data_IF_265965770522
#
_entry.id   IF_265965770522
#
_cell.length_a   1.000
_cell.length_b   1.000
_cell.length_c   1.000
_cell.angle_alpha   90.00
_cell.angle_beta   90.00
_cell.angle_gamma   90.00
#
_symmetry.space_group_name_H-M   'P 1'
#
loop_
_entity.id
_entity.type
_entity.pdbx_description
1 polymer ?
#
# COMPACT_ATOMS: atom_id res chain seq x y z
N UNK A 1 7.94 2.62 -23.02
CA UNK A 1 8.49 2.27 -22.27
C UNK A 1 8.72 2.84 -20.87
N UNK A 2 7.43 3.31 -20.22
CA UNK A 2 7.45 4.05 -19.04
C UNK A 2 8.23 2.83 -17.88
N UNK A 3 9.59 3.61 -17.84
CA UNK A 3 10.28 3.21 -16.33
C UNK A 3 9.34 3.47 -14.94
N UNK A 4 9.79 2.83 -14.13
CA UNK A 4 9.22 2.63 -12.67
C UNK A 4 10.33 3.95 -12.25
N UNK A 5 10.41 4.78 -11.95
CA UNK A 5 11.46 6.17 -11.54
C UNK A 5 11.52 5.62 -10.13
N UNK A 6 11.32 4.69 -9.18
CA UNK A 6 11.33 4.02 -8.17
C UNK A 6 10.81 5.08 -6.71
N UNK A 7 11.28 4.92 -5.85
CA UNK A 7 10.15 5.56 -4.71
C UNK A 7 10.05 6.83 -4.55
N UNK A 8 10.08 7.73 -5.40
CA UNK A 8 9.71 9.03 -6.11
C UNK A 8 8.14 9.00 -6.28
N UNK A 9 7.69 7.77 -6.75
CA UNK A 9 6.22 7.90 -7.60
C UNK A 9 5.92 7.86 -6.31
N UNK A 10 6.33 6.92 -5.31
CA UNK A 10 4.73 6.82 -3.90
C UNK A 10 4.88 7.86 -3.31
N UNK A 11 3.43 8.11 -3.48
CA UNK A 11 3.03 9.11 -2.71
C UNK A 11 2.10 8.82 -1.04
N UNK A 12 2.67 9.53 0.23
CA UNK A 12 2.21 9.20 1.19
C UNK A 12 1.10 10.13 1.55
N UNK A 13 -0.68 9.76 1.71
CA UNK A 13 -1.45 10.49 2.24
C UNK A 13 -2.31 10.48 3.05
N UNK A 14 -2.13 10.86 3.67
CA UNK A 14 -3.26 10.97 5.23
C UNK A 14 -4.87 10.68 5.25
N UNK A 15 -5.36 10.09 5.44
CA UNK A 15 -7.06 9.81 5.54
C UNK A 15 -6.94 9.46 7.44
N UNK A 16 -8.54 10.62 7.08
CA UNK A 16 -8.87 10.04 9.19
C UNK A 16 -8.88 8.14 9.62
N UNK A 17 -8.91 8.04 8.81
CA UNK A 17 -9.15 6.45 9.13
C UNK A 17 -8.17 5.34 9.53
N UNK A 18 -7.17 5.96 8.01
CA UNK A 18 -5.84 4.71 7.24
C UNK A 18 -4.63 6.06 6.92
N UNK A 19 -3.64 5.70 6.64
CA UNK A 19 -2.73 6.06 5.82
C UNK A 19 -2.72 5.44 4.41
N UNK A 20 -2.87 6.27 3.38
CA UNK A 20 -3.12 5.83 1.95
C UNK A 20 -1.57 5.88 1.25
N UNK A 21 -0.67 4.73 0.34
CA UNK A 21 0.47 4.77 -0.14
C UNK A 21 -0.09 4.59 -1.62
N UNK A 22 0.00 5.87 -2.47
CA UNK A 22 -0.56 5.89 -4.22
C UNK A 22 0.93 5.88 -4.26
N UNK A 23 0.69 5.45 -5.82
CA UNK A 23 1.62 5.78 -6.52
C UNK A 23 1.08 7.28 -7.93
N UNK A 24 2.21 7.49 -8.12
CA UNK A 24 1.95 9.39 -8.73
C UNK A 24 1.05 10.47 -8.69
N UNK A 25 0.64 10.32 -7.13
CA UNK A 25 -0.01 10.58 -6.27
C UNK A 25 -1.72 10.84 -6.67
N UNK A 26 -2.08 9.80 -7.14
CA UNK A 26 -3.03 9.37 -8.35
C UNK A 26 -3.80 8.42 -7.06
N UNK A 27 -5.03 8.79 -7.00
CA UNK A 27 -6.64 8.03 -6.29
C UNK A 27 -6.72 6.60 -7.05
N UNK A 28 -6.51 6.56 -8.14
CA UNK A 28 -6.37 5.60 -8.74
C UNK A 28 -5.42 4.16 -8.83
N UNK A 29 -4.72 4.82 -8.46
CA UNK A 29 -3.39 3.87 -7.73
C UNK A 29 -3.15 3.70 -7.02
N UNK A 30 -3.81 3.21 -6.13
CA UNK A 30 -3.68 2.76 -4.35
C UNK A 30 -2.83 1.75 -4.66
N UNK A 31 -1.19 1.56 -4.02
CA UNK A 31 -0.30 0.77 -3.63
C UNK A 31 -0.77 -0.27 -2.63
N UNK A 32 -0.86 0.67 -1.33
CA UNK A 32 -1.52 -0.16 -0.23
C UNK A 32 -2.41 0.83 0.92
N UNK A 33 -2.99 0.45 1.92
CA UNK A 33 -3.68 1.45 3.01
C UNK A 33 -2.82 0.61 4.38
N UNK A 34 -2.36 1.32 5.36
CA UNK A 34 -1.78 1.46 6.32
C UNK A 34 -3.21 1.81 7.58
N UNK A 35 -3.89 0.97 8.65
CA UNK A 35 -4.47 1.23 9.52
C UNK A 35 -3.74 1.14 10.85
N UNK A 36 -2.81 1.88 11.17
CA UNK A 36 -2.03 1.83 12.29
C UNK A 36 -2.44 3.14 13.25
N UNK A 37 -3.94 2.89 13.24
CA UNK A 37 -4.61 3.94 14.14
C UNK A 37 -5.14 3.46 15.65
N UNK A 38 -4.55 2.63 15.88
CA UNK A 38 -4.68 1.58 16.92
C UNK A 38 -3.62 1.38 17.41
N UNK A 39 -3.54 1.35 19.16
CA UNK A 39 -1.95 0.89 19.90
C UNK A 39 -1.89 -0.85 19.56
N UNK A 40 -2.83 -1.28 19.40
CA UNK A 40 -2.80 -2.64 20.03
C UNK A 40 -3.09 -3.54 18.64
N UNK A 41 -3.86 -3.13 17.69
CA UNK A 41 -4.79 -3.57 16.31
C UNK A 41 -3.90 -3.07 15.10
N UNK A 42 -3.01 -3.44 14.32
CA UNK A 42 -2.58 -2.47 13.30
C UNK A 42 -2.96 -3.61 11.90
N UNK A 43 -3.28 -3.00 10.80
CA UNK A 43 -3.43 -3.68 9.67
C UNK A 43 -3.14 -2.70 8.23
N UNK A 44 -2.62 -4.06 7.60
CA UNK A 44 -2.03 -3.61 6.25
C UNK A 44 -3.56 -3.58 5.30
N UNK A 45 -3.87 -2.95 4.58
CA UNK A 45 -4.45 -3.16 3.29
C UNK A 45 -3.75 -3.30 2.26
N UNK A 46 -3.55 -4.40 1.73
CA UNK A 46 -3.02 -4.62 -0.01
C UNK A 46 -4.02 -4.73 -0.53
N UNK A 47 -3.42 -4.45 -2.28
CA UNK A 47 -4.73 -4.69 -3.13
C UNK A 47 -3.88 -5.83 -4.25
N UNK A 48 -5.14 -6.80 -3.96
CA UNK A 48 -4.73 -7.99 -5.77
C UNK A 48 -4.94 -7.23 -6.93
N UNK A 49 -4.85 -7.98 -7.73
CA UNK A 49 -4.92 -7.48 -9.53
C UNK A 49 -5.97 -7.12 -9.47
N UNK A 50 -7.10 -7.51 -9.02
CA UNK A 50 -8.69 -7.30 -9.89
C UNK A 50 -9.02 -5.80 -8.15
N UNK A 51 -8.14 -5.13 -8.23
CA UNK A 51 -8.16 -4.25 -7.10
C UNK A 51 -8.97 -4.26 -6.02
N UNK A 52 -9.46 -5.60 -5.35
CA UNK A 52 -9.92 -5.83 -4.16
C UNK A 52 -9.12 -5.20 -2.91
N UNK A 53 -9.14 -4.51 -2.07
CA UNK A 53 -9.09 -4.54 -0.74
C UNK A 53 -8.80 -5.50 0.04
N UNK A 54 -7.84 -6.59 0.50
CA UNK A 54 -7.49 -7.22 1.71
C UNK A 54 -7.00 -7.19 2.74
N UNK A 55 -7.26 -6.87 3.72
CA UNK A 55 -6.86 -6.56 5.26
C UNK A 55 -6.40 -7.35 6.10
N UNK A 56 -5.18 -7.24 5.92
CA UNK A 56 -4.48 -8.44 6.70
C UNK A 56 -3.95 -7.44 8.15
N UNK A 57 -3.85 -8.16 9.26
CA UNK A 57 -3.68 -7.81 10.85
C UNK A 57 -1.92 -7.94 10.79
N UNK A 58 -1.52 -7.12 11.20
CA UNK A 58 0.21 -7.33 11.68
C UNK A 58 0.33 -6.68 13.22
N UNK A 59 1.60 -7.18 13.73
CA UNK A 59 1.89 -7.19 15.10
C UNK A 59 2.56 -6.37 14.83
N UNK A 60 3.72 -5.97 13.64
CA UNK A 60 4.51 -4.26 13.76
C UNK A 60 4.82 -4.01 12.08
N UNK A 61 5.54 -3.05 11.89
CA UNK A 61 5.79 -2.49 10.35
C UNK A 61 6.97 -3.54 10.20
N UNK A 62 7.65 -4.87 10.77
CA UNK A 62 8.35 -5.72 10.62
C UNK A 62 7.38 -6.56 9.38
N UNK A 63 6.58 -6.85 9.97
CA UNK A 63 5.30 -7.98 9.08
C UNK A 63 5.10 -6.92 7.51
N UNK A 64 5.16 -5.62 7.46
CA UNK A 64 5.16 -5.36 6.19
C UNK A 64 5.92 -5.85 5.56
N UNK A 65 7.36 -7.13 5.03
CA UNK A 65 8.41 -7.41 4.87
C UNK A 65 7.29 -8.15 3.96
N UNK A 66 6.70 -9.05 4.67
CA UNK A 66 5.81 -10.37 4.26
C UNK A 66 4.82 -9.98 2.72
N UNK A 67 4.82 -8.95 3.00
CA UNK A 67 3.50 -8.29 1.91
C UNK A 67 4.37 -8.01 0.69
N UNK A 68 5.68 -7.60 0.76
CA UNK A 68 6.45 -6.84 -0.37
C UNK A 68 6.43 -7.23 -1.69
N UNK A 69 6.03 -8.46 -1.46
CA UNK A 69 5.84 -8.96 -2.90
C UNK A 69 4.54 -8.73 -3.38
N UNK A 70 3.34 -9.09 -3.01
CA UNK A 70 2.16 -8.48 -3.19
C UNK A 70 2.12 -7.01 -3.64
N UNK A 71 3.04 -6.30 -2.84
CA UNK A 71 3.08 -4.44 -3.20
C UNK A 71 3.93 -4.10 -4.56
N UNK A 72 4.86 -5.36 -4.80
CA UNK A 72 5.43 -4.93 -5.65
C UNK A 72 4.74 -5.39 -7.08
N UNK A 73 3.86 -6.56 -6.85
CA UNK A 73 3.15 -6.72 -8.23
C UNK A 73 1.97 -6.00 -8.41
N UNK A 74 1.40 -5.21 -7.38
CA UNK A 74 0.38 -3.73 -7.62
C UNK A 74 1.27 -2.57 -7.90
N UNK A 75 2.19 -2.79 -7.94
CA UNK A 75 3.19 -1.54 -8.30
C UNK A 75 3.23 -1.73 -9.82
N UNK A 76 4.17 -3.34 -9.94
CA UNK A 76 4.26 -3.49 -11.48
C UNK A 76 3.12 -3.69 -12.31
N UNK A 77 2.04 -3.88 -12.02
CA UNK A 77 0.56 -3.19 -12.51
C UNK A 77 0.08 -2.54 -13.30
N UNK A 78 1.01 -1.26 -12.37
CA UNK A 78 0.71 -0.04 -12.88
C UNK A 78 2.15 0.90 -13.48
N UNK A 79 2.53 0.21 -14.24
CA UNK A 79 4.29 0.70 -14.95
C UNK A 79 3.59 0.26 -16.15
#
# INVERSE_FOLDING_TARGET
VSEFRGAAQVVIRDAKSYCAILMDNNNRKPVCRLYFNSTTTRYIGVFDSDKNEVRHKVAGPEDLYIFADQIESVIKAYA
#
